data_IF_527865867516
#
_entry.id   IF_527865867516
#
_cell.length_a   1.000
_cell.length_b   1.000
_cell.length_c   1.000
_cell.angle_alpha   90.00
_cell.angle_beta   90.00
_cell.angle_gamma   90.00
#
_symmetry.space_group_name_H-M   'P 1'
#
loop_
_entity.id
_entity.type
_entity.pdbx_description
1 polymer ?
2 water ?
#
# COMPACT_ATOMS: atom_id res chain seq x y z
N UNK A 1 20.95 16.39 -5.37
CA UNK A 1 20.74 14.99 -5.03
C UNK A 1 19.94 14.77 -3.77
N UNK A 2 19.27 13.62 -3.72
CA UNK A 2 18.47 13.26 -2.56
C UNK A 2 19.28 12.33 -1.68
N UNK A 3 19.63 12.75 -0.46
CA UNK A 3 20.35 11.85 0.44
C UNK A 3 19.44 10.74 0.95
N UNK A 4 20.05 9.59 1.20
CA UNK A 4 19.32 8.42 1.68
C UNK A 4 19.21 8.53 3.20
N UNK A 5 17.97 8.59 3.70
CA UNK A 5 17.75 8.64 5.14
C UNK A 5 18.21 7.34 5.79
N UNK A 6 17.71 6.22 5.28
CA UNK A 6 18.03 4.89 5.80
C UNK A 6 17.47 3.90 4.79
N UNK A 7 17.78 2.63 5.01
CA UNK A 7 17.28 1.59 4.13
C UNK A 7 16.20 0.79 4.84
N UNK A 8 15.25 0.28 4.05
CA UNK A 8 14.17 -0.56 4.55
C UNK A 8 14.09 -1.79 3.67
N UNK A 9 13.46 -2.83 4.22
CA UNK A 9 13.31 -4.11 3.54
C UNK A 9 11.83 -4.37 3.37
N UNK A 10 11.44 -4.77 2.16
CA UNK A 10 10.04 -5.01 1.84
C UNK A 10 9.57 -6.31 2.47
N UNK A 11 8.56 -6.22 3.35
CA UNK A 11 7.91 -7.39 3.92
C UNK A 11 6.76 -7.89 3.05
N UNK A 12 6.18 -7.01 2.24
CA UNK A 12 5.13 -7.36 1.29
C UNK A 12 5.49 -6.78 -0.07
N UNK A 13 5.12 -7.49 -1.13
CA UNK A 13 5.33 -6.97 -2.47
C UNK A 13 4.37 -5.81 -2.74
N UNK A 14 4.73 -5.00 -3.73
CA UNK A 14 3.93 -3.84 -4.10
C UNK A 14 4.19 -3.48 -5.55
N UNK A 15 3.12 -3.45 -6.35
CA UNK A 15 3.20 -3.13 -7.77
C UNK A 15 2.77 -1.68 -7.98
N UNK A 16 3.56 -0.94 -8.75
CA UNK A 16 3.26 0.46 -9.02
C UNK A 16 2.14 0.58 -10.04
N UNK A 17 1.17 1.46 -9.75
CA UNK A 17 0.06 1.70 -10.67
C UNK A 17 0.35 2.84 -11.64
N UNK A 18 1.05 3.88 -11.18
CA UNK A 18 1.38 5.00 -12.02
C UNK A 18 2.83 5.39 -11.89
N UNK A 19 3.21 6.52 -12.49
CA UNK A 19 4.62 6.92 -12.49
C UNK A 19 5.10 7.48 -11.16
N UNK A 20 4.20 7.93 -10.29
CA UNK A 20 4.57 8.43 -8.97
C UNK A 20 4.80 7.32 -7.96
N UNK A 21 4.42 6.09 -8.29
CA UNK A 21 4.50 4.98 -7.35
C UNK A 21 5.82 4.24 -7.51
N UNK A 22 6.39 3.81 -6.38
CA UNK A 22 7.56 2.96 -6.36
C UNK A 22 7.11 1.52 -6.12
N UNK A 23 7.32 0.65 -7.09
CA UNK A 23 7.02 -0.75 -6.94
C UNK A 23 8.25 -1.57 -6.58
N UNK A 24 8.01 -2.72 -5.95
CA UNK A 24 9.11 -3.59 -5.55
C UNK A 24 8.57 -4.97 -5.20
N UNK A 25 9.49 -5.92 -5.08
CA UNK A 25 9.23 -7.29 -4.68
C UNK A 25 9.48 -7.45 -3.19
N UNK A 26 8.82 -8.45 -2.61
CA UNK A 26 9.15 -8.85 -1.24
C UNK A 26 10.62 -9.20 -1.15
N UNK A 27 11.30 -8.63 -0.16
CA UNK A 27 12.72 -8.85 0.01
C UNK A 27 13.62 -7.81 -0.61
N UNK A 28 13.08 -6.94 -1.45
CA UNK A 28 13.88 -5.87 -2.05
C UNK A 28 14.32 -4.89 -0.97
N UNK A 29 15.51 -4.32 -1.16
CA UNK A 29 15.97 -3.23 -0.32
C UNK A 29 15.57 -1.91 -0.96
N UNK A 30 15.07 -0.99 -0.14
CA UNK A 30 14.58 0.30 -0.61
C UNK A 30 15.33 1.41 0.12
N UNK A 31 15.81 2.39 -0.64
CA UNK A 31 16.49 3.56 -0.10
C UNK A 31 15.45 4.64 0.15
N UNK A 32 15.18 4.94 1.41
CA UNK A 32 14.17 5.93 1.76
C UNK A 32 14.74 7.32 1.51
N UNK A 33 13.97 8.15 0.80
CA UNK A 33 14.37 9.51 0.46
C UNK A 33 13.55 10.58 1.15
N UNK A 34 12.32 10.28 1.55
CA UNK A 34 11.48 11.26 2.21
C UNK A 34 10.44 10.55 3.06
N UNK A 35 10.31 10.99 4.31
CA UNK A 35 9.24 10.52 5.19
C UNK A 35 8.03 11.41 4.94
N UNK A 36 7.23 10.98 3.96
CA UNK A 36 6.20 11.83 3.37
C UNK A 36 5.12 12.15 4.38
N UNK A 37 4.63 11.13 5.07
CA UNK A 37 3.35 11.19 5.77
C UNK A 37 3.37 10.11 6.83
N UNK A 38 2.32 10.07 7.66
CA UNK A 38 2.21 9.01 8.65
C UNK A 38 2.28 7.63 8.00
N UNK A 39 1.72 7.50 6.80
CA UNK A 39 1.54 6.20 6.17
C UNK A 39 2.29 6.03 4.86
N UNK A 40 3.07 7.02 4.41
CA UNK A 40 3.73 6.94 3.12
C UNK A 40 5.19 7.35 3.21
N UNK A 41 6.02 6.70 2.40
CA UNK A 41 7.43 7.00 2.28
C UNK A 41 7.78 7.18 0.81
N UNK A 42 8.81 7.98 0.54
CA UNK A 42 9.37 8.12 -0.80
C UNK A 42 10.74 7.47 -0.82
N UNK A 43 11.00 6.66 -1.84
CA UNK A 43 12.24 5.91 -1.84
C UNK A 43 12.68 5.49 -3.22
N UNK A 44 13.87 4.88 -3.26
CA UNK A 44 14.47 4.39 -4.49
C UNK A 44 14.71 2.89 -4.42
N UNK A 45 14.51 2.23 -5.56
CA UNK A 45 14.77 0.79 -5.68
C UNK A 45 14.94 0.47 -7.15
N UNK A 46 16.05 -0.19 -7.50
CA UNK A 46 16.32 -0.64 -8.87
C UNK A 46 16.23 0.51 -9.87
N UNK A 47 16.80 1.66 -9.50
CA UNK A 47 16.76 2.83 -10.37
C UNK A 47 15.49 3.64 -10.31
N UNK A 48 14.40 3.10 -9.76
CA UNK A 48 13.12 3.79 -9.73
C UNK A 48 12.96 4.59 -8.44
N UNK A 49 12.23 5.70 -8.54
CA UNK A 49 11.93 6.56 -7.39
C UNK A 49 10.42 6.75 -7.32
N UNK A 50 9.86 6.61 -6.12
CA UNK A 50 8.44 6.87 -5.95
C UNK A 50 8.02 6.71 -4.51
N UNK A 51 6.71 6.80 -4.29
CA UNK A 51 6.12 6.67 -2.97
C UNK A 51 5.53 5.27 -2.82
N UNK A 52 5.33 4.86 -1.57
CA UNK A 52 4.85 3.52 -1.24
C UNK A 52 4.40 3.52 0.21
N UNK A 53 3.50 2.62 0.59
CA UNK A 53 3.01 2.60 1.97
C UNK A 53 4.06 2.14 2.97
N UNK A 54 4.12 2.86 4.10
CA UNK A 54 5.06 2.55 5.17
C UNK A 54 4.89 1.13 5.70
N UNK A 55 3.65 0.63 5.73
CA UNK A 55 3.36 -0.66 6.35
C UNK A 55 3.81 -1.85 5.52
N UNK A 56 4.45 -1.63 4.37
CA UNK A 56 4.95 -2.71 3.54
C UNK A 56 6.42 -3.03 3.81
N UNK A 57 7.09 -2.26 4.67
CA UNK A 57 8.53 -2.36 4.85
C UNK A 57 8.85 -2.41 6.34
N UNK A 58 10.03 -2.95 6.64
CA UNK A 58 10.60 -2.94 7.98
C UNK A 58 12.01 -2.38 7.89
N UNK A 59 12.54 -1.85 8.99
CA UNK A 59 13.89 -1.27 8.95
C UNK A 59 14.93 -2.29 8.52
N UNK A 60 15.97 -1.80 7.84
CA UNK A 60 17.04 -2.66 7.36
C UNK A 60 18.14 -2.79 8.41
N UNK B 3 -22.94 -7.89 9.31
CA UNK B 3 -23.25 -6.81 8.36
C UNK B 3 -22.05 -6.30 7.57
N UNK B 4 -22.04 -4.99 7.36
CA UNK B 4 -20.91 -4.27 6.81
C UNK B 4 -20.60 -3.14 7.78
N UNK B 5 -19.36 -3.11 8.28
CA UNK B 5 -18.97 -2.09 9.25
C UNK B 5 -19.22 -0.69 8.70
N UNK B 6 -18.55 -0.37 7.59
CA UNK B 6 -18.77 0.89 6.88
C UNK B 6 -18.15 0.74 5.50
N UNK B 7 -18.40 1.72 4.65
CA UNK B 7 -17.88 1.70 3.29
C UNK B 7 -16.73 2.69 3.15
N UNK B 8 -15.85 2.42 2.18
CA UNK B 8 -14.73 3.29 1.87
C UNK B 8 -14.59 3.38 0.36
N UNK B 9 -13.89 4.43 -0.08
CA UNK B 9 -13.61 4.66 -1.49
C UNK B 9 -12.10 4.67 -1.67
N UNK B 10 -11.62 3.92 -2.67
CA UNK B 10 -10.20 3.90 -2.99
C UNK B 10 -9.79 5.24 -3.58
N UNK B 11 -8.85 5.92 -2.93
CA UNK B 11 -8.20 7.08 -3.52
C UNK B 11 -6.89 6.72 -4.21
N UNK B 12 -6.45 5.47 -4.09
CA UNK B 12 -5.25 4.97 -4.73
C UNK B 12 -5.51 3.52 -5.13
N UNK B 13 -5.12 3.18 -6.36
CA UNK B 13 -5.32 1.82 -6.85
C UNK B 13 -4.36 0.85 -6.17
N UNK B 14 -4.79 -0.40 -6.07
CA UNK B 14 -4.04 -1.43 -5.36
C UNK B 14 -4.25 -2.76 -6.06
N UNK B 15 -3.18 -3.31 -6.62
CA UNK B 15 -3.23 -4.60 -7.30
C UNK B 15 -2.86 -5.70 -6.32
N UNK B 16 -3.68 -6.75 -6.28
CA UNK B 16 -3.46 -7.84 -5.33
C UNK B 16 -2.13 -8.54 -5.59
N UNK B 17 -1.34 -8.68 -4.54
CA UNK B 17 -0.05 -9.36 -4.60
C UNK B 17 -0.13 -10.80 -4.13
N UNK B 18 -1.32 -11.29 -3.81
CA UNK B 18 -1.50 -12.63 -3.33
C UNK B 18 -2.97 -12.98 -3.20
N UNK B 19 -3.27 -14.26 -3.01
CA UNK B 19 -4.68 -14.66 -2.89
C UNK B 19 -5.40 -13.97 -1.75
N UNK B 20 -4.67 -13.60 -0.69
CA UNK B 20 -5.28 -12.98 0.48
C UNK B 20 -5.52 -11.48 0.30
N UNK B 21 -4.90 -10.86 -0.71
CA UNK B 21 -5.04 -9.43 -0.93
C UNK B 21 -6.32 -9.11 -1.69
N UNK B 22 -7.00 -8.04 -1.28
CA UNK B 22 -8.13 -7.49 -2.03
C UNK B 22 -7.61 -6.39 -2.94
N UNK B 23 -7.55 -6.66 -4.23
CA UNK B 23 -7.19 -5.66 -5.20
C UNK B 23 -8.38 -4.82 -5.63
N UNK B 24 -8.10 -3.58 -6.02
CA UNK B 24 -9.15 -2.67 -6.45
C UNK B 24 -8.54 -1.53 -7.24
N UNK B 25 -9.37 -0.92 -8.07
CA UNK B 25 -8.96 0.24 -8.84
C UNK B 25 -9.32 1.53 -8.12
N UNK B 26 -8.53 2.56 -8.40
CA UNK B 26 -8.80 3.91 -7.93
C UNK B 26 -10.28 4.26 -8.11
N UNK B 27 -10.90 4.78 -7.05
CA UNK B 27 -12.29 5.19 -7.11
C UNK B 27 -13.31 4.11 -6.85
N UNK B 28 -12.89 2.87 -6.63
CA UNK B 28 -13.84 1.81 -6.32
C UNK B 28 -14.37 1.99 -4.90
N UNK B 29 -15.60 1.52 -4.69
CA UNK B 29 -16.20 1.48 -3.37
C UNK B 29 -16.00 0.09 -2.78
N UNK B 30 -15.59 0.04 -1.52
CA UNK B 30 -15.28 -1.22 -0.84
C UNK B 30 -16.07 -1.29 0.45
N UNK B 31 -16.72 -2.43 0.68
CA UNK B 31 -17.36 -2.73 1.96
C UNK B 31 -16.29 -3.16 2.96
N UNK B 32 -16.23 -2.50 4.11
CA UNK B 32 -15.24 -2.83 5.13
C UNK B 32 -15.83 -3.87 6.07
N UNK B 33 -15.16 -5.02 6.16
CA UNK B 33 -15.62 -6.18 6.91
C UNK B 33 -14.95 -6.32 8.27
N UNK B 34 -13.71 -5.85 8.38
CA UNK B 34 -12.92 -6.03 9.59
C UNK B 34 -11.78 -5.03 9.57
N UNK B 35 -11.56 -4.37 10.70
CA UNK B 35 -10.40 -3.52 10.90
C UNK B 35 -9.34 -4.37 11.59
N UNK B 36 -8.54 -5.07 10.80
CA UNK B 36 -7.49 -5.93 11.33
C UNK B 36 -6.27 -5.04 11.55
N UNK B 37 -6.05 -4.66 12.81
CA UNK B 37 -4.92 -3.86 13.30
C UNK B 37 -4.77 -2.51 12.59
N UNK B 38 -3.69 -1.80 12.93
CA UNK B 38 -3.65 -0.35 12.73
C UNK B 38 -3.63 0.04 11.26
N UNK B 39 -3.03 -0.79 10.41
CA UNK B 39 -2.70 -0.40 9.05
C UNK B 39 -3.45 -1.18 7.98
N UNK B 40 -4.24 -2.17 8.36
CA UNK B 40 -4.87 -3.07 7.39
C UNK B 40 -6.36 -3.17 7.65
N UNK B 41 -7.12 -3.32 6.56
CA UNK B 41 -8.54 -3.58 6.64
C UNK B 41 -8.88 -4.79 5.78
N UNK B 42 -9.96 -5.46 6.15
CA UNK B 42 -10.51 -6.56 5.38
C UNK B 42 -11.81 -6.10 4.74
N UNK B 43 -11.96 -6.36 3.44
CA UNK B 43 -13.07 -5.79 2.71
C UNK B 43 -13.64 -6.72 1.67
N UNK B 44 -14.79 -6.31 1.14
CA UNK B 44 -15.44 -6.97 0.01
C UNK B 44 -15.61 -5.97 -1.11
N UNK B 45 -15.27 -6.37 -2.33
CA UNK B 45 -15.45 -5.52 -3.50
C UNK B 45 -15.77 -6.40 -4.70
N UNK B 46 -16.97 -6.21 -5.26
CA UNK B 46 -17.44 -6.94 -6.44
C UNK B 46 -17.17 -8.44 -6.32
N UNK B 47 -17.69 -9.03 -5.24
CA UNK B 47 -17.67 -10.47 -5.10
C UNK B 47 -16.37 -11.08 -4.62
N UNK B 48 -15.37 -10.28 -4.27
CA UNK B 48 -14.10 -10.78 -3.78
C UNK B 48 -13.82 -10.22 -2.40
N UNK B 49 -13.11 -11.01 -1.58
CA UNK B 49 -12.80 -10.65 -0.20
C UNK B 49 -11.29 -10.75 0.01
N UNK B 50 -10.72 -9.79 0.74
CA UNK B 50 -9.30 -9.81 1.05
C UNK B 50 -8.92 -8.63 1.92
N UNK B 51 -7.62 -8.54 2.20
CA UNK B 51 -7.06 -7.48 3.03
C UNK B 51 -6.41 -6.44 2.14
N UNK B 52 -6.24 -5.23 2.67
CA UNK B 52 -5.67 -4.12 1.92
C UNK B 52 -5.24 -3.03 2.90
N UNK B 53 -4.28 -2.19 2.52
CA UNK B 53 -3.80 -1.15 3.44
C UNK B 53 -4.83 -0.05 3.65
N UNK B 54 -4.98 0.36 4.92
CA UNK B 54 -5.95 1.40 5.28
C UNK B 54 -5.65 2.72 4.60
N UNK B 55 -4.37 3.01 4.35
CA UNK B 55 -3.95 4.30 3.80
C UNK B 55 -4.32 4.47 2.33
N UNK B 56 -4.90 3.46 1.69
CA UNK B 56 -5.32 3.56 0.30
C UNK B 56 -6.75 4.05 0.14
N UNK B 57 -7.51 4.19 1.23
CA UNK B 57 -8.94 4.44 1.13
C UNK B 57 -9.36 5.56 2.08
N UNK B 58 -10.50 6.16 1.75
CA UNK B 58 -11.15 7.20 2.55
C UNK B 58 -12.59 6.77 2.82
N UNK B 59 -13.17 7.13 3.96
CA UNK B 59 -14.58 6.79 4.20
C UNK B 59 -15.48 7.48 3.19
N UNK B 60 -16.58 6.81 2.87
CA UNK B 60 -17.54 7.33 1.90
C UNK B 60 -18.57 8.23 2.55
#
# INVERSE_FOLDING_TARGET
GRPVLYQVVAQHSYSAQGPEDLGFRQGDTVDVLCEVDQAWLEGHCDGRIGIFPKCFVVPAGPRMS
GRPVLYQVVAQHSYSAQGPEDLGFRQGDTVDVLCEVDQAWLEGHCDGRIGIFPKCFVVPAGPRMS
#
